data_IF_239296915188
#
_entry.id   IF_239296915188
#
_cell.length_a   1.000
_cell.length_b   1.000
_cell.length_c   1.000
_cell.angle_alpha   90.00
_cell.angle_beta   90.00
_cell.angle_gamma   90.00
#
_symmetry.space_group_name_H-M   'P 1'
#
loop_
_entity.id
_entity.type
_entity.pdbx_description
1 polymer ?
#
# COMPACT_ATOMS: atom_id res chain seq x y z
N UNK A 1 20.61 -15.43 -8.21
CA UNK A 1 21.46 -14.41 -7.92
C UNK A 1 20.33 -13.29 -7.35
N UNK A 2 19.03 -13.65 -7.71
CA UNK A 2 18.20 -12.31 -7.51
C UNK A 2 17.78 -11.57 -6.12
N UNK A 3 17.66 -13.16 -5.64
CA UNK A 3 17.20 -12.38 -4.10
C UNK A 3 17.97 -11.81 -3.01
N UNK A 4 19.17 -12.16 -3.34
CA UNK A 4 21.03 -11.57 -2.25
C UNK A 4 20.52 -9.87 -2.23
N UNK A 5 20.32 -9.44 -3.80
CA UNK A 5 19.62 -7.97 -3.67
C UNK A 5 18.37 -7.39 -3.07
N UNK A 6 17.29 -8.25 -3.44
CA UNK A 6 15.99 -7.47 -2.58
C UNK A 6 16.01 -7.93 -1.14
N UNK A 7 16.97 -8.68 -0.61
CA UNK A 7 17.38 -8.92 0.86
C UNK A 7 17.87 -7.18 1.30
N UNK A 8 19.66 -7.19 0.64
CA UNK A 8 20.08 -6.20 0.84
C UNK A 8 19.44 -4.59 1.01
N UNK A 9 18.50 -4.69 0.00
CA UNK A 9 17.40 -3.68 -0.19
C UNK A 9 16.70 -3.18 0.91
N UNK A 10 15.89 -4.45 1.45
CA UNK A 10 14.89 -4.54 2.80
C UNK A 10 15.60 -4.23 4.23
N UNK A 11 17.14 -4.86 3.92
CA UNK A 11 18.00 -4.43 5.35
C UNK A 11 18.32 -2.94 5.25
N UNK A 12 18.20 -2.44 4.52
CA UNK A 12 18.89 -0.66 4.30
C UNK A 12 17.58 -0.32 4.68
N UNK A 13 16.04 -0.48 3.95
CA UNK A 13 15.25 0.08 3.99
C UNK A 13 14.93 0.02 5.62
N UNK A 14 15.16 -1.11 6.12
CA UNK A 14 14.61 -1.15 7.67
C UNK A 14 15.32 -0.65 8.73
N UNK A 15 17.10 -0.56 8.56
CA UNK A 15 18.17 0.35 8.94
C UNK A 15 17.61 1.84 8.97
N UNK A 16 16.97 1.80 8.09
CA UNK A 16 16.45 3.45 7.77
C UNK A 16 15.45 3.83 8.94
N UNK A 17 14.41 2.95 8.64
CA UNK A 17 12.83 3.01 9.43
C UNK A 17 13.47 2.94 10.91
N UNK A 18 14.34 2.34 11.56
CA UNK A 18 14.96 2.27 12.88
C UNK A 18 15.49 3.75 12.98
N UNK A 19 15.99 4.24 12.29
CA UNK A 19 17.32 5.33 12.50
C UNK A 19 16.56 6.74 12.58
N UNK A 20 15.76 7.12 11.52
CA UNK A 20 15.23 8.15 11.29
C UNK A 20 13.79 7.94 11.89
N UNK A 21 13.11 7.06 11.87
CA UNK A 21 11.75 6.81 12.23
C UNK A 21 10.51 6.33 11.30
N UNK A 22 9.56 6.18 11.31
CA UNK A 22 7.86 6.07 9.85
C UNK A 22 7.53 7.55 10.54
N UNK A 23 6.90 8.28 8.94
CA UNK A 23 6.66 9.39 9.06
C UNK A 23 5.21 9.97 10.49
N UNK A 24 4.96 10.62 10.09
CA UNK A 24 3.78 10.88 11.72
C UNK A 24 2.40 10.07 11.25
N UNK A 25 1.54 9.39 11.80
CA UNK A 25 0.54 8.25 11.64
C UNK A 25 0.98 7.11 11.11
N UNK A 26 1.89 6.99 10.97
CA UNK A 26 2.61 5.42 10.02
C UNK A 26 3.40 4.78 10.88
N UNK A 27 3.12 3.69 10.96
CA UNK A 27 3.80 2.61 12.31
C UNK A 27 4.12 1.20 11.65
N UNK A 28 5.39 0.85 11.46
CA UNK A 28 5.85 -0.25 11.29
C UNK A 28 5.49 -1.26 12.59
N UNK A 29 4.78 -2.60 11.91
CA UNK A 29 4.25 -3.74 12.47
C UNK A 29 5.49 -4.63 12.67
N UNK A 30 6.36 -4.27 12.99
CA UNK A 30 7.63 -6.05 13.60
C UNK A 30 7.17 -6.88 14.00
N UNK A 31 7.00 -7.62 13.13
CA UNK A 31 6.59 -9.15 13.42
C UNK A 31 8.32 -10.08 13.53
N UNK A 32 8.47 -10.46 14.84
CA UNK A 32 9.79 -11.25 14.90
C UNK A 32 10.32 -12.19 13.66
N UNK A 33 11.08 -11.29 12.92
CA UNK A 33 12.10 -12.13 11.96
C UNK A 33 11.97 -12.80 10.85
N UNK A 34 11.70 -11.73 10.16
CA UNK A 34 11.70 -11.75 8.79
C UNK A 34 11.73 -10.47 8.03
N UNK A 35 13.06 -10.29 7.39
CA UNK A 35 13.40 -9.45 6.24
C UNK A 35 13.03 -10.06 4.68
N UNK A 36 12.55 -11.44 4.86
CA UNK A 36 12.53 -11.75 3.95
C UNK A 36 10.95 -12.25 3.38
N UNK A 37 10.15 -11.56 4.37
CA UNK A 37 8.57 -11.86 4.70
C UNK A 37 7.40 -10.36 4.26
N UNK A 38 6.37 -10.68 4.94
CA UNK A 38 5.42 -9.76 4.80
C UNK A 38 5.32 -8.66 5.57
N UNK A 39 5.56 -7.71 5.66
CA UNK A 39 5.28 -6.22 6.07
C UNK A 39 4.36 -5.62 6.32
N UNK A 40 4.00 -5.42 7.79
CA UNK A 40 2.61 -5.00 7.74
C UNK A 40 2.84 -3.62 8.54
N UNK A 41 2.32 -2.06 8.18
CA UNK A 41 2.27 -1.10 8.25
C UNK A 41 1.04 -0.15 8.55
N UNK A 42 1.31 -0.25 10.10
CA UNK A 42 -0.56 1.15 10.40
C UNK A 42 -0.30 2.05 9.86
N UNK A 43 -1.76 2.64 9.55
CA UNK A 43 -1.48 3.61 8.78
C UNK A 43 -3.12 4.46 9.34
N UNK A 44 -2.70 5.78 9.53
CA UNK A 44 -3.08 6.71 10.13
C UNK A 44 -3.89 8.18 9.34
N UNK A 45 -4.62 9.08 9.13
CA UNK A 45 -5.12 9.88 9.20
C UNK A 45 -4.98 10.54 10.09
N UNK A 46 -3.89 11.84 10.00
CA UNK A 46 -3.79 12.62 10.70
C UNK A 46 -4.83 13.70 10.62
N UNK A 47 -5.02 14.26 9.64
CA UNK A 47 -5.92 15.22 9.39
C UNK A 47 -8.03 15.28 9.83
N UNK A 48 -8.50 16.51 10.29
CA UNK A 48 -9.58 15.97 10.48
C UNK A 48 -10.61 15.74 9.46
N UNK A 49 -10.10 14.80 8.54
CA UNK A 49 -11.16 14.36 7.57
C UNK A 49 -12.02 13.28 8.09
N UNK A 50 -13.49 13.58 8.12
CA UNK A 50 -14.54 12.90 9.27
C UNK A 50 -14.45 11.42 8.46
N UNK A 51 -13.92 10.83 6.75
CA UNK A 51 -14.23 9.82 6.59
C UNK A 51 -13.37 8.44 7.43
N UNK A 52 -12.35 9.11 8.12
CA UNK A 52 -10.91 8.44 8.45
C UNK A 52 -10.43 8.90 9.66
N UNK A 53 -11.17 9.36 10.46
CA UNK A 53 -10.66 10.22 11.76
C UNK A 53 -11.09 8.96 12.89
N UNK A 54 -9.86 9.05 13.66
CA UNK A 54 -9.66 8.29 14.65
C UNK A 54 -9.02 6.74 14.37
N UNK A 55 -9.46 6.47 12.75
CA UNK A 55 -9.46 4.60 12.26
C UNK A 55 -7.85 4.82 12.06
N UNK A 56 -7.38 3.41 12.27
CA UNK A 56 -6.18 3.12 11.24
C UNK A 56 -6.33 1.68 11.01
N UNK A 57 -5.59 1.96 9.62
CA UNK A 57 -5.83 1.12 8.83
C UNK A 57 -4.55 0.32 8.79
N UNK A 58 -4.53 -0.98 8.48
CA UNK A 58 -3.34 -1.82 8.14
C UNK A 58 -3.17 -2.25 6.64
N UNK A 59 -1.69 -2.16 6.15
CA UNK A 59 -1.21 -2.10 5.32
C UNK A 59 -0.47 -3.45 5.26
N UNK A 60 -0.67 -4.65 3.99
CA UNK A 60 0.30 -5.69 4.02
C UNK A 60 1.12 -5.38 2.68
N UNK A 61 2.40 -5.37 2.61
CA UNK A 61 3.47 -5.22 1.63
C UNK A 61 4.24 -6.57 1.58
N UNK A 62 4.31 -6.80 0.12
CA UNK A 62 4.75 -8.79 -0.09
C UNK A 62 5.49 -7.92 -1.03
N UNK A 63 7.39 -8.07 -0.90
CA UNK A 63 8.26 -8.09 -1.85
C UNK A 63 8.66 -9.14 -2.98
N UNK A 64 8.31 -8.72 -3.91
CA UNK A 64 9.03 -10.03 -4.67
C UNK A 64 10.36 -10.28 -4.88
N UNK A 65 10.71 -11.00 -5.36
CA UNK A 65 12.32 -11.73 -5.81
C UNK A 65 13.36 -10.73 -6.07
N UNK A 66 12.68 -10.08 -7.32
CA UNK A 66 13.19 -8.86 -8.50
C UNK A 66 12.98 -7.39 -7.70
N UNK A 67 12.38 -7.24 -6.02
CA UNK A 67 11.99 -5.82 -5.36
C UNK A 67 14.09 -5.50 -5.30
N UNK A 68 14.14 -4.29 -5.91
CA UNK A 68 12.90 -3.17 -5.59
C UNK A 68 13.05 -2.61 -7.40
N UNK A 69 13.60 -3.66 -8.04
CA UNK A 69 13.53 -3.18 -10.04
C UNK A 69 11.52 -3.26 -10.49
N UNK A 70 11.02 -4.98 -9.15
CA UNK A 70 9.49 -4.93 -9.35
C UNK A 70 8.99 -4.30 -8.15
N UNK A 71 7.93 -3.81 -8.50
CA UNK A 71 7.15 -3.06 -7.35
C UNK A 71 6.29 -4.09 -6.32
N UNK A 72 6.42 -3.47 -5.08
CA UNK A 72 5.89 -4.45 -4.09
C UNK A 72 4.45 -4.87 -4.02
N UNK A 73 3.99 -5.76 -3.97
CA UNK A 73 2.26 -6.14 -3.61
C UNK A 73 1.73 -5.36 -2.56
N UNK A 74 1.05 -4.14 -2.44
CA UNK A 74 0.46 -3.53 -1.62
C UNK A 74 -0.79 -3.67 -1.30
N UNK A 75 -1.35 -4.13 -0.22
CA UNK A 75 -2.93 -4.18 0.37
C UNK A 75 -3.18 -3.65 1.70
N UNK A 76 -4.88 -3.32 1.60
CA UNK A 76 -5.36 -3.59 2.91
C UNK A 76 -5.38 -4.44 3.24
N UNK A 77 -4.98 -5.03 4.62
CA UNK A 77 -5.07 -6.13 5.14
C UNK A 77 -6.11 -5.99 6.23
N UNK A 78 -7.39 -6.57 5.96
CA UNK A 78 -8.53 -6.79 6.67
C UNK A 78 -8.71 -7.37 7.95
N UNK A 79 -8.86 -6.54 9.14
CA UNK A 79 -8.61 -7.30 10.47
C UNK A 79 -10.15 -6.95 11.20
N UNK A 80 -10.23 -7.41 12.52
CA UNK A 80 -11.56 -7.34 13.33
C UNK A 80 -11.51 -5.73 13.93
N UNK A 81 -10.45 -5.45 13.68
CA UNK A 81 -10.34 -4.13 14.40
C UNK A 81 -10.06 -2.83 13.46
N UNK A 82 -9.48 -3.24 12.40
CA UNK A 82 -9.08 -2.81 11.08
C UNK A 82 -9.77 -2.96 9.81
N UNK A 83 -11.00 -2.28 9.64
CA UNK A 83 -11.49 -2.49 8.55
C UNK A 83 -10.67 -1.66 7.27
N UNK A 84 -11.00 -2.03 5.83
CA UNK A 84 -10.52 -1.87 4.64
C UNK A 84 -10.97 -0.41 4.56
N UNK A 85 -10.58 0.83 4.40
CA UNK A 85 -11.18 2.49 4.32
C UNK A 85 -12.01 2.06 2.71
N UNK A 86 -13.38 3.08 3.15
CA UNK A 86 -13.73 3.27 1.92
C UNK A 86 -13.47 4.31 1.43
N UNK A 87 -13.13 4.13 -0.14
CA UNK A 87 -12.54 5.28 -0.87
C UNK A 87 -12.28 4.34 -2.61
N UNK A 88 -12.82 5.78 -3.66
CA UNK A 88 -12.74 5.43 -4.81
C UNK A 88 -11.54 4.20 -5.49
N UNK A 89 -10.75 4.62 -4.88
CA UNK A 89 -9.24 3.39 -5.61
C UNK A 89 -9.63 2.68 -4.99
N UNK A 90 -9.58 2.24 -3.53
CA UNK A 90 -9.63 0.99 -2.74
C UNK A 90 -10.78 0.04 -2.53
N UNK A 91 -10.38 -1.39 -3.67
CA UNK A 91 -11.04 -2.30 -3.84
C UNK A 91 -11.78 -3.22 -1.96
N UNK A 92 -13.07 -3.47 -1.93
CA UNK A 92 -13.56 -4.27 -0.80
C UNK A 92 -12.30 -5.29 -0.52
N UNK A 93 -11.56 -6.29 -1.54
CA UNK A 93 -10.62 -6.80 -1.09
C UNK A 93 -9.28 -6.40 -0.53
N UNK A 94 -9.22 -4.88 -0.73
CA UNK A 94 -8.10 -4.43 0.14
C UNK A 94 -6.82 -3.99 -1.18
N UNK A 95 -7.12 -4.57 -2.27
CA UNK A 95 -6.44 -3.91 -3.26
C UNK A 95 -6.50 -2.44 -3.85
N UNK A 96 -5.39 -1.95 -3.72
CA UNK A 96 -5.39 -0.12 -4.02
C UNK A 96 -4.98 -0.06 -5.76
N UNK A 97 -6.00 0.79 -6.21
CA UNK A 97 -5.92 1.25 -7.81
C UNK A 97 -5.16 2.51 -7.74
N UNK A 98 -3.70 2.51 -7.47
CA UNK A 98 -2.66 3.40 -7.60
C UNK A 98 -1.31 3.60 -8.42
N UNK A 99 -1.35 4.04 -9.10
CA UNK A 99 -0.16 4.27 -10.34
C UNK A 99 1.50 3.95 -10.08
N UNK A 100 1.48 4.47 -8.78
CA UNK A 100 3.10 3.97 -8.14
C UNK A 100 2.95 2.57 -8.43
N UNK A 101 2.33 2.03 -7.43
CA UNK A 101 2.15 0.52 -7.43
C UNK A 101 2.19 -0.30 -8.47
N UNK A 102 1.86 0.12 -9.70
CA UNK A 102 1.42 -0.48 -11.28
C UNK A 102 3.28 -0.28 -11.85
N UNK A 103 3.11 -1.39 -12.74
CA UNK A 103 4.78 -1.32 -13.26
C UNK A 103 5.30 0.05 -14.08
N UNK A 104 4.00 0.43 -14.50
CA UNK A 104 4.63 1.34 -15.61
C UNK A 104 5.11 3.13 -14.66
N UNK A 105 4.50 3.05 -13.43
CA UNK A 105 4.46 4.09 -12.37
C UNK A 105 5.96 4.11 -11.37
N UNK A 106 6.19 2.86 -10.93
CA UNK A 106 6.75 2.17 -9.94
C UNK A 106 8.25 2.81 -10.47
N UNK A 107 8.92 3.22 -9.16
CA UNK A 107 10.51 3.56 -9.42
C UNK A 107 11.52 2.50 -8.56
N UNK A 108 12.32 2.20 -8.96
CA UNK A 108 13.21 1.73 -7.84
C UNK A 108 13.68 2.28 -6.50
N UNK A 109 13.61 3.87 -6.92
CA UNK A 109 14.10 4.82 -5.88
C UNK A 109 13.02 4.83 -4.61
N UNK A 110 11.85 4.57 -4.95
CA UNK A 110 11.00 4.81 -4.15
C UNK A 110 11.17 3.73 -2.98
N UNK A 111 10.89 3.97 -1.39
CA UNK A 111 10.88 2.97 -0.45
C UNK A 111 9.63 3.00 0.13
N UNK A 112 9.30 1.82 1.11
CA UNK A 112 8.52 1.70 1.89
C UNK A 112 7.75 3.13 2.88
N UNK A 113 8.91 3.78 3.32
CA UNK A 113 8.38 5.11 3.87
C UNK A 113 7.41 6.05 3.14
N UNK A 114 8.31 6.30 1.43
CA UNK A 114 7.50 6.99 0.07
C UNK A 114 6.61 6.25 -0.29
N UNK A 115 5.92 5.18 -0.32
CA UNK A 115 4.81 4.73 -0.17
C UNK A 115 3.40 4.45 0.92
N UNK A 116 3.89 4.25 2.12
CA UNK A 116 3.45 4.71 2.75
C UNK A 116 2.96 6.05 2.77
N UNK A 117 3.70 7.31 2.68
CA UNK A 117 3.01 8.48 2.52
C UNK A 117 2.21 8.99 1.43
N UNK A 118 2.83 8.33 0.10
CA UNK A 118 1.73 8.91 -0.91
C UNK A 118 -0.05 7.74 -0.76
N UNK A 119 -0.11 6.82 -0.08
CA UNK A 119 -1.52 6.26 0.36
C UNK A 119 -2.19 7.14 1.30
N UNK A 120 -1.09 8.23 2.35
CA UNK A 120 -1.85 8.95 3.29
C UNK A 120 -2.36 10.30 2.48
N UNK A 121 -1.48 10.69 2.13
CA UNK A 121 -1.80 11.66 1.15
C UNK A 121 -3.27 11.64 0.36
N UNK A 122 -3.33 10.31 -0.05
CA UNK A 122 -4.48 9.88 -0.91
C UNK A 122 -5.54 9.67 -0.27
N UNK A 123 -5.30 8.90 1.01
CA UNK A 123 -6.62 9.02 1.76
C UNK A 123 -6.95 10.34 2.82
N UNK A 124 -5.95 11.33 2.87
CA UNK A 124 -6.21 12.50 3.23
C UNK A 124 -7.25 13.04 2.11
N UNK A 125 -6.87 13.33 1.02
CA UNK A 125 -7.62 13.97 -0.07
C UNK A 125 -9.06 13.65 -0.33
N UNK A 126 -9.03 12.38 0.14
CA UNK A 126 -10.45 11.99 -0.40
C UNK A 126 -11.78 12.65 0.08
N UNK A 127 -12.58 13.03 -0.08
CA UNK A 127 -13.79 13.81 0.34
C UNK A 127 -15.01 12.14 -0.42
N UNK A 128 -14.84 11.18 -0.92
CA UNK A 128 -16.00 10.34 -0.98
C UNK A 128 -16.21 9.16 -0.69
N UNK A 129 -16.98 8.70 0.54
CA UNK A 129 -17.43 7.46 0.71
C UNK A 129 -17.78 6.40 -0.04
N UNK A 130 -17.45 6.19 -1.03
CA UNK A 130 -17.60 5.47 -2.12
C UNK A 130 -16.72 4.16 -2.46
N UNK A 131 -16.61 3.26 -3.25
CA UNK A 131 -15.98 2.14 -3.91
C UNK A 131 -15.57 2.03 -5.34
N UNK A 132 -14.44 1.86 -5.80
CA UNK A 132 -14.19 1.53 -7.13
C UNK A 132 -15.59 1.10 -8.15
N UNK A 133 -16.02 1.78 -8.94
CA UNK A 133 -16.78 1.30 -9.70
C UNK A 133 -17.05 0.07 -10.51
N UNK A 134 -17.52 -1.19 -10.06
CA UNK A 134 -17.20 -2.54 -10.54
C UNK A 134 -17.02 -2.84 -9.38
N UNK A 135 -16.70 -2.41 -7.99
CA UNK A 135 -16.15 -3.54 -7.16
C UNK A 135 -16.32 -4.90 -6.85
N UNK A 136 -17.84 -5.20 -6.94
CA UNK A 136 -17.64 -6.79 -6.68
C UNK A 136 -17.51 -7.27 -8.12
N UNK A 137 -17.40 -6.93 -8.82
CA UNK A 137 -17.50 -7.86 -10.32
C UNK A 137 -16.19 -8.04 -10.13
N UNK A 138 -15.39 -7.09 -9.75
CA UNK A 138 -13.88 -7.09 -9.96
C UNK A 138 -13.51 -8.27 -8.48
N UNK A 139 -14.23 -7.92 -7.23
CA UNK A 139 -13.37 -8.79 -6.44
C UNK A 139 -13.98 -10.36 -6.81
N UNK A 140 -15.03 -10.18 -7.41
CA UNK A 140 -14.81 -11.79 -7.60
C UNK A 140 -14.87 -12.36 -8.72
N UNK A 141 -13.87 -11.81 -9.60
CA UNK A 141 -13.78 -11.88 -11.45
C UNK A 141 -11.96 -12.16 -11.13
N UNK A 142 -11.56 -11.06 -10.49
CA UNK A 142 -10.04 -10.86 -10.98
C UNK A 142 -9.53 -12.10 -9.67
N UNK A 143 -8.48 -12.50 -10.41
CA UNK A 143 -7.43 -13.83 -9.87
C UNK A 143 -6.05 -13.44 -9.86
N UNK A 144 -5.73 -12.20 -10.65
CA UNK A 144 -4.23 -11.69 -10.66
C UNK A 144 -3.93 -10.79 -9.43
N UNK A 145 -2.86 -10.85 -9.42
CA UNK A 145 -2.11 -10.06 -8.51
C UNK A 145 -2.34 -8.94 -8.31
N UNK A 146 -2.17 -8.06 -7.12
CA UNK A 146 -2.50 -6.78 -6.92
C UNK A 146 -1.37 -5.61 -8.19
N UNK A 147 -0.29 -6.16 -8.11
CA UNK A 147 0.66 -5.59 -8.92
C UNK A 147 0.70 -5.90 -10.65
N UNK A 148 0.23 -7.10 -10.99
CA UNK A 148 -0.20 -7.87 -12.39
C UNK A 148 -1.44 -6.84 -12.61
N UNK A 149 -2.20 -6.24 -12.18
CA UNK A 149 -3.64 -5.50 -12.43
C UNK A 149 -3.08 -4.32 -13.49
N UNK A 150 -3.63 -3.85 -14.68
CA UNK A 150 -3.69 -2.74 -15.17
C UNK A 150 -5.08 -2.37 -15.45
N UNK A 151 -4.97 -1.14 -13.92
CA UNK A 151 -5.91 -0.33 -13.69
C UNK A 151 -6.04 0.51 -14.74
N UNK A 152 -7.10 0.46 -15.79
CA UNK A 152 -7.81 1.50 -16.49
C UNK A 152 -8.60 2.80 -15.99
N UNK A 153 -7.25 3.29 -15.93
CA UNK A 153 -7.70 4.87 -15.11
C UNK A 153 -8.39 5.57 -16.24
N UNK A 154 -9.81 5.70 -15.82
CA UNK A 154 -10.88 6.43 -16.71
C UNK A 154 -10.72 7.94 -15.99
N UNK A 155 -9.48 8.78 -16.37
CA UNK A 155 -9.21 10.23 -16.49
C UNK A 155 -9.56 10.78 -17.19
N UNK A 156 -11.05 10.63 -17.69
CA UNK A 156 -11.86 11.82 -18.63
C UNK A 156 -11.91 12.78 -18.19
N UNK A 157 -11.68 13.60 -17.23
CA UNK A 157 -12.21 15.00 -17.25
C UNK A 157 -11.08 16.05 -16.88
N UNK A 158 -10.82 16.50 -17.88
CA UNK A 158 -10.16 17.68 -18.22
C UNK A 158 -11.16 18.29 -18.42
#
# INVERSE_FOLDING_TARGET
MAGATRDRRLVKELGKIHKDGMPPGITLIERNDSVAGDWFVDIQVLDDNPLYKDQIYRLKFHFPKMYPIEPPEVTFDKQADRPIPMHPHIYSNGIICLDLLGQQGWSPVQSVSSVCMSIQSMLTSNDKNERPPGDEDFVRGNKQRPRDIEFLYHDNTV
#
